data_IF_838131364855
#
_entry.id   IF_838131364855
#
_cell.length_a   1.000
_cell.length_b   1.000
_cell.length_c   1.000
_cell.angle_alpha   90.00
_cell.angle_beta   90.00
_cell.angle_gamma   90.00
#
_symmetry.space_group_name_H-M   'P 1'
#
loop_
_entity.id
_entity.type
_entity.pdbx_description
1 polymer ?
#
# COMPACT_ATOMS: atom_id res chain seq x y z
N UNK A 1 -22.31 -2.44 -20.81
CA UNK A 1 -21.92 -1.62 -19.49
C UNK A 1 -23.59 -1.60 -18.95
N UNK A 2 -24.24 -2.37 -17.98
CA UNK A 2 -25.26 -2.48 -17.46
C UNK A 2 -25.49 -0.70 -16.57
N UNK A 3 -26.52 -0.33 -16.39
CA UNK A 3 -26.25 0.97 -15.57
C UNK A 3 -26.48 0.53 -14.23
N UNK A 4 -26.39 -0.82 -13.62
CA UNK A 4 -25.69 -1.12 -12.23
C UNK A 4 -23.94 -0.94 -12.11
N UNK A 5 -23.28 -1.38 -13.39
CA UNK A 5 -22.09 -1.22 -13.77
C UNK A 5 -21.82 0.72 -13.15
N UNK A 6 -21.87 1.41 -14.36
CA UNK A 6 -22.33 2.74 -14.26
C UNK A 6 -22.50 3.05 -12.45
N UNK A 7 -23.63 2.63 -11.61
CA UNK A 7 -23.95 3.09 -10.54
C UNK A 7 -22.53 2.41 -9.55
N UNK A 8 -22.17 1.09 -9.70
CA UNK A 8 -20.46 1.25 -8.79
C UNK A 8 -19.64 2.18 -8.95
N UNK A 9 -19.33 2.05 -10.71
CA UNK A 9 -17.87 2.87 -10.76
C UNK A 9 -17.84 4.31 -10.21
N UNK A 10 -19.63 5.30 -10.58
CA UNK A 10 -19.12 6.74 -10.05
C UNK A 10 -18.80 6.44 -8.76
N UNK A 11 -19.73 5.26 -8.00
CA UNK A 11 -19.77 5.67 -6.27
C UNK A 11 -18.38 5.26 -6.27
N UNK A 12 -17.64 4.28 -6.44
CA UNK A 12 -16.41 4.33 -6.30
C UNK A 12 -15.03 5.36 -6.96
N UNK A 13 -15.22 5.83 -7.51
CA UNK A 13 -14.81 7.58 -7.96
C UNK A 13 -14.91 8.64 -7.23
N UNK A 14 -16.38 8.84 -6.74
CA UNK A 14 -16.73 10.18 -6.15
C UNK A 14 -16.27 9.39 -4.51
N UNK A 15 -16.57 8.52 -4.06
CA UNK A 15 -17.01 8.44 -2.69
C UNK A 15 -15.91 7.58 -1.82
N UNK A 16 -16.19 6.11 -2.02
CA UNK A 16 -14.59 5.28 -1.86
C UNK A 16 -13.01 5.66 -2.03
N UNK A 17 -12.83 5.95 -3.34
CA UNK A 17 -11.20 6.74 -3.51
C UNK A 17 -11.11 7.80 -2.60
N UNK A 18 -12.23 9.04 -2.46
CA UNK A 18 -11.66 10.30 -1.67
C UNK A 18 -11.20 9.89 -0.61
N UNK A 19 -12.68 8.73 0.28
CA UNK A 19 -12.29 8.21 1.64
C UNK A 19 -11.48 7.61 1.82
N UNK A 20 -10.71 6.18 1.10
CA UNK A 20 -9.56 6.02 0.71
C UNK A 20 -8.46 6.95 1.02
N UNK A 21 -8.39 8.04 0.39
CA UNK A 21 -7.01 8.95 0.09
C UNK A 21 -7.29 9.90 1.53
N UNK A 22 -8.56 10.51 2.19
CA UNK A 22 -8.07 10.53 3.55
C UNK A 22 -8.19 9.58 4.81
N UNK A 23 -8.12 7.79 4.75
CA UNK A 23 -7.82 7.59 5.58
C UNK A 23 -9.27 7.68 6.65
N UNK A 24 -10.75 7.37 5.74
CA UNK A 24 -11.34 7.63 6.46
C UNK A 24 -12.46 6.19 6.93
N UNK A 25 -12.47 5.58 8.19
CA UNK A 25 -12.86 4.35 8.39
C UNK A 25 -14.14 4.19 7.77
N UNK A 26 -15.21 4.61 7.57
CA UNK A 26 -16.97 4.36 7.37
C UNK A 26 -17.04 5.80 6.53
N UNK A 27 -17.88 5.67 5.58
CA UNK A 27 -18.27 6.35 4.68
C UNK A 27 -20.20 6.24 4.34
N UNK A 28 -20.72 6.61 4.61
CA UNK A 28 -22.43 6.93 4.17
C UNK A 28 -22.61 7.81 2.81
N UNK A 29 -23.14 6.58 1.93
CA UNK A 29 -23.56 7.09 0.51
C UNK A 29 -25.28 6.67 0.83
N UNK A 30 -25.70 8.06 0.19
CA UNK A 30 -27.13 8.26 0.44
C UNK A 30 -27.54 7.76 -1.43
N UNK A 31 -28.84 7.27 -1.33
CA UNK A 31 -29.26 6.83 -2.95
C UNK A 31 -29.76 8.14 -3.22
N UNK A 32 -30.15 8.93 -2.96
CA UNK A 32 -30.85 10.05 -3.76
C UNK A 32 -30.16 11.28 -4.06
N UNK A 33 -28.43 11.10 -3.56
CA UNK A 33 -27.03 11.73 -4.01
C UNK A 33 -26.87 11.10 -5.01
N UNK A 34 -26.36 10.05 -5.48
CA UNK A 34 -25.80 8.97 -6.66
C UNK A 34 -26.93 9.18 -7.47
N UNK A 35 -28.55 9.22 -7.04
CA UNK A 35 -29.48 9.59 -8.38
C UNK A 35 -29.40 10.55 -9.16
N UNK A 36 -29.23 11.72 -7.97
CA UNK A 36 -29.39 12.96 -8.69
C UNK A 36 -28.07 12.91 -9.41
N UNK A 37 -26.56 13.03 -8.86
CA UNK A 37 -25.56 12.81 -9.77
C UNK A 37 -25.46 12.22 -11.15
N UNK A 38 -25.94 11.49 -11.30
CA UNK A 38 -25.99 10.44 -11.97
C UNK A 38 -28.02 10.80 -13.17
N UNK A 39 -28.02 11.95 -12.80
CA UNK A 39 -29.21 12.49 -13.87
C UNK A 39 -30.32 11.70 -13.91
N UNK A 40 -29.94 10.41 -13.25
CA UNK A 40 -31.10 9.57 -12.99
C UNK A 40 -32.87 9.96 -12.71
N UNK A 41 -33.97 9.36 -13.47
CA UNK A 41 -34.97 9.75 -12.45
C UNK A 41 -35.60 9.07 -11.38
N UNK A 42 -36.40 9.79 -10.33
CA UNK A 42 -36.73 8.68 -9.27
C UNK A 42 -36.99 7.65 -9.59
N UNK A 43 -37.85 6.83 -10.47
CA UNK A 43 -37.96 5.43 -10.68
C UNK A 43 -37.25 4.53 -10.10
N UNK A 44 -35.68 4.84 -10.54
CA UNK A 44 -34.30 4.02 -11.01
C UNK A 44 -33.99 4.47 -9.31
N UNK A 45 -34.25 4.62 -8.40
CA UNK A 45 -34.37 4.67 -6.99
C UNK A 45 -33.93 3.16 -6.57
N UNK A 46 -35.06 2.18 -6.70
CA UNK A 46 -34.58 0.80 -6.27
C UNK A 46 -33.65 -0.14 -7.37
N UNK A 47 -33.19 0.58 -8.11
CA UNK A 47 -32.34 0.33 -9.22
C UNK A 47 -30.64 0.21 -8.57
N UNK A 48 -30.52 2.01 -8.31
CA UNK A 48 -29.78 2.30 -7.53
C UNK A 48 -29.13 1.45 -5.92
N UNK A 49 -30.50 1.50 -5.23
CA UNK A 49 -30.83 0.49 -3.62
C UNK A 49 -29.96 -0.74 -4.22
N UNK A 50 -30.47 -1.57 -4.75
CA UNK A 50 -30.05 -3.34 -5.53
C UNK A 50 -28.64 -2.78 -5.63
N UNK A 51 -28.24 -2.02 -6.64
CA UNK A 51 -26.59 -2.23 -6.83
C UNK A 51 -25.57 -1.67 -5.94
N UNK A 52 -26.10 -1.06 -4.49
CA UNK A 52 -25.66 -0.42 -3.67
C UNK A 52 -25.25 -1.92 -2.52
N UNK A 53 -26.39 -1.94 -2.50
CA UNK A 53 -26.80 -3.03 -1.28
C UNK A 53 -26.03 -4.72 -2.13
N UNK A 54 -25.69 -4.94 -3.67
CA UNK A 54 -25.47 -6.38 -4.04
C UNK A 54 -23.75 -7.25 -3.35
N UNK A 55 -24.16 -7.96 -3.05
CA UNK A 55 -22.63 -8.20 -2.90
C UNK A 55 -21.26 -8.13 -3.50
N UNK A 56 -21.65 -8.13 -5.06
CA UNK A 56 -20.59 -7.96 -6.10
C UNK A 56 -20.01 -6.30 -5.78
N UNK A 57 -20.34 -5.80 -5.38
CA UNK A 57 -19.95 -4.40 -5.00
C UNK A 57 -19.21 -3.96 -3.74
N UNK A 58 -19.67 -4.97 -2.98
CA UNK A 58 -18.90 -5.45 -1.79
C UNK A 58 -17.63 -5.61 -2.02
N UNK A 59 -17.61 -7.00 -2.62
CA UNK A 59 -16.56 -7.65 -2.78
C UNK A 59 -15.54 -7.13 -3.75
N UNK A 60 -16.06 -6.52 -5.22
CA UNK A 60 -15.03 -5.46 -6.06
C UNK A 60 -14.17 -4.82 -5.29
N UNK A 61 -14.86 -4.36 -3.97
CA UNK A 61 -14.38 -2.77 -3.55
C UNK A 61 -13.71 -3.12 -1.99
N UNK A 62 -13.67 -4.43 -1.48
CA UNK A 62 -13.16 -4.87 -0.25
C UNK A 62 -13.94 -4.01 0.97
N UNK A 63 -15.38 -4.10 0.67
CA UNK A 63 -16.30 -3.23 1.63
C UNK A 63 -17.15 -4.02 1.89
N UNK A 64 -17.08 -3.25 3.68
CA UNK A 64 -18.09 -4.29 4.28
C UNK A 64 -19.58 -3.31 4.69
N UNK A 65 -20.67 -3.53 4.27
CA UNK A 65 -21.61 -2.78 4.22
C UNK A 65 -21.76 -2.88 6.04
N UNK A 66 -22.04 -2.06 6.70
CA UNK A 66 -22.26 -2.13 8.52
C UNK A 66 -23.78 -1.57 8.53
N UNK A 67 -24.38 -0.75 7.93
CA UNK A 67 -25.57 -0.33 8.32
C UNK A 67 -26.47 0.34 6.76
N UNK A 68 -27.57 0.23 7.34
CA UNK A 68 -28.74 0.67 5.87
C UNK A 68 -30.05 1.64 6.97
N UNK A 69 -30.12 2.78 6.76
CA UNK A 69 -30.92 3.61 7.54
C UNK A 69 -32.12 3.95 6.10
N UNK A 70 -32.98 4.33 6.40
CA UNK A 70 -33.98 4.58 5.29
C UNK A 70 -35.60 4.36 5.79
N UNK A 71 -36.55 5.02 4.83
CA UNK A 71 -38.05 4.43 4.98
C UNK A 71 -38.26 3.02 4.98
N UNK A 72 -39.56 2.75 5.53
CA UNK A 72 -39.78 0.78 5.76
C UNK A 72 -39.30 0.40 5.01
N UNK A 73 -39.76 1.00 3.37
CA UNK A 73 -39.22 0.17 2.28
C UNK A 73 -37.79 -0.21 1.90
N UNK A 74 -36.76 1.07 2.41
CA UNK A 74 -35.34 0.51 2.15
C UNK A 74 -35.19 0.40 0.59
N UNK A 75 -35.60 1.15 -0.28
CA UNK A 75 -35.91 1.28 -1.86
C UNK A 75 -35.75 3.09 -2.37
N UNK A 76 -35.85 4.15 -0.84
CA UNK A 76 -36.28 5.20 -1.39
C UNK A 76 -35.09 5.86 -1.88
N UNK A 77 -35.21 7.28 -2.38
CA UNK A 77 -33.70 7.98 -2.51
C UNK A 77 -33.45 8.95 -1.39
N UNK A 78 -34.25 8.45 0.24
CA UNK A 78 -33.46 9.13 1.13
C UNK A 78 -32.85 7.52 1.65
N UNK A 79 -32.45 6.41 1.12
CA UNK A 79 -31.84 5.50 1.75
C UNK A 79 -30.60 5.70 2.08
N UNK A 80 -29.59 5.84 3.13
CA UNK A 80 -28.41 5.97 3.60
C UNK A 80 -27.50 4.84 3.59
N UNK A 81 -26.58 4.23 2.90
CA UNK A 81 -25.84 3.49 2.98
C UNK A 81 -24.30 3.29 3.89
N UNK A 82 -24.40 2.61 5.14
CA UNK A 82 -22.75 3.25 5.66
C UNK A 82 -21.96 2.19 4.96
N UNK A 83 -20.53 2.02 4.75
CA UNK A 83 -19.82 0.94 4.71
C UNK A 83 -18.66 1.77 5.45
N UNK A 84 -17.88 0.51 6.19
CA UNK A 84 -16.66 0.09 6.32
C UNK A 84 -15.60 0.18 4.94
N UNK A 85 -15.00 1.13 5.04
CA UNK A 85 -13.47 0.78 4.36
C UNK A 85 -12.70 -0.31 5.53
N UNK A 86 -11.80 -1.64 4.86
CA UNK A 86 -10.38 -1.56 5.27
C UNK A 86 -9.34 -0.72 5.72
N UNK A 87 -9.51 -0.38 6.33
CA UNK A 87 -7.86 0.36 7.13
C UNK A 87 -7.06 0.16 6.40
N UNK A 88 -6.41 1.04 5.38
CA UNK A 88 -5.01 0.36 5.17
C UNK A 88 -4.58 1.05 6.07
N UNK A 89 -3.98 -0.08 6.75
CA UNK A 89 -3.55 -0.33 8.27
C UNK A 89 -2.22 1.14 8.33
N UNK A 90 -2.64 2.50 8.92
CA UNK A 90 -1.88 3.13 8.72
C UNK A 90 -0.92 2.78 9.83
N UNK A 91 -0.42 1.87 10.13
CA UNK A 91 0.72 1.00 10.80
C UNK A 91 1.34 1.42 9.36
N UNK A 92 2.95 1.69 9.53
CA UNK A 92 4.23 1.72 8.69
C UNK A 92 4.77 0.52 9.03
N UNK A 93 4.19 -0.53 9.15
CA UNK A 93 4.57 -1.67 9.30
C UNK A 93 4.59 -2.36 8.01
N UNK A 94 5.59 -3.01 7.31
CA UNK A 94 5.27 -3.62 6.00
C UNK A 94 4.40 -5.31 6.50
N UNK A 95 3.24 -5.76 5.14
CA UNK A 95 3.55 -6.91 5.85
C UNK A 95 4.21 -7.78 6.07
N UNK A 96 3.41 -8.40 7.39
CA UNK A 96 4.68 -9.76 7.92
C UNK A 96 5.74 -10.19 6.73
N UNK A 97 5.07 -10.26 5.30
CA UNK A 97 5.96 -10.88 4.13
C UNK A 97 7.49 -9.88 4.13
N UNK A 98 7.12 -8.58 3.65
CA UNK A 98 8.24 -7.79 4.30
C UNK A 98 9.21 -7.41 5.31
N UNK A 99 8.28 -8.15 6.36
CA UNK A 99 9.34 -7.94 7.25
C UNK A 99 10.35 -9.25 7.30
N UNK A 100 9.66 -10.04 6.92
CA UNK A 100 11.16 -11.59 6.56
C UNK A 100 12.24 -10.76 5.34
N UNK A 101 11.57 -10.10 4.21
CA UNK A 101 12.49 -9.82 3.15
C UNK A 101 14.25 -9.39 3.20
N UNK A 102 13.57 -8.66 4.49
CA UNK A 102 15.35 -7.52 4.88
C UNK A 102 16.01 -8.95 5.96
N UNK A 103 15.13 -9.57 6.34
CA UNK A 103 15.81 -10.51 6.84
C UNK A 103 16.13 -12.03 6.17
N UNK A 104 16.00 -12.02 5.52
CA UNK A 104 16.16 -13.25 4.08
C UNK A 104 17.18 -12.75 3.06
N UNK A 105 17.55 -11.14 3.12
CA UNK A 105 18.52 -10.70 2.53
C UNK A 105 20.30 -10.48 3.42
N UNK A 106 19.78 -11.03 4.75
CA UNK A 106 21.28 -11.34 5.95
C UNK A 106 21.65 -12.62 5.60
N UNK A 107 23.27 -12.15 5.38
CA UNK A 107 23.83 -13.54 5.14
C UNK A 107 23.97 -14.12 3.30
N UNK A 108 23.54 -13.27 2.51
CA UNK A 108 23.60 -13.57 1.14
C UNK A 108 24.98 -13.50 0.76
N UNK A 109 25.28 -12.94 0.89
CA UNK A 109 27.70 -12.73 0.68
C UNK A 109 28.01 -13.42 1.68
N UNK A 110 27.84 -14.30 2.24
CA UNK A 110 28.15 -15.64 3.21
C UNK A 110 29.40 -15.97 2.64
N UNK A 111 28.89 -16.89 1.49
CA UNK A 111 29.10 -18.00 0.60
C UNK A 111 30.28 -17.78 -0.35
N UNK A 112 30.44 -16.09 -0.43
CA UNK A 112 31.36 -15.36 -1.52
C UNK A 112 32.71 -14.93 -0.54
N UNK A 113 32.25 -14.27 0.75
CA UNK A 113 33.20 -14.12 1.63
C UNK A 113 33.64 -15.80 2.08
N UNK A 114 33.30 -16.45 2.14
CA UNK A 114 33.98 -17.77 3.06
C UNK A 114 34.83 -17.92 1.97
N UNK A 115 34.67 -18.25 0.51
CA UNK A 115 35.22 -18.86 -0.64
C UNK A 115 37.13 -18.11 -0.45
N UNK A 116 36.45 -16.49 0.23
CA UNK A 116 37.93 -15.85 -0.75
C UNK A 116 38.85 -15.73 0.87
N UNK A 117 38.87 -16.80 2.28
CA UNK A 117 38.88 -17.03 3.28
C UNK A 117 38.13 -15.96 4.47
N UNK A 118 37.11 -15.35 3.94
CA UNK A 118 37.08 -14.14 5.16
C UNK A 118 37.08 -12.47 4.86
N UNK A 119 35.87 -12.35 5.49
CA UNK A 119 36.03 -10.59 4.48
C UNK A 119 37.50 -10.09 5.22
N UNK A 120 37.85 -10.50 6.72
CA UNK A 120 38.70 -9.74 7.20
C UNK A 120 39.92 -9.89 7.38
N UNK A 121 40.34 -11.60 6.50
CA UNK A 121 41.10 -11.51 5.82
C UNK A 121 42.04 -11.63 4.59
N UNK A 122 40.93 -10.72 3.89
CA UNK A 122 40.93 -10.43 2.34
C UNK A 122 41.18 -8.30 2.75
N UNK A 123 40.75 -8.07 3.86
CA UNK A 123 41.04 -6.68 4.46
C UNK A 123 42.25 -6.46 4.69
N UNK A 124 42.48 -7.21 5.33
CA UNK A 124 43.93 -7.31 6.32
C UNK A 124 45.05 -7.18 5.33
N UNK A 125 45.17 -8.63 4.17
CA UNK A 125 45.97 -8.28 3.00
C UNK A 125 46.06 -7.52 2.20
N UNK A 126 45.20 -6.54 1.75
CA UNK A 126 44.54 -5.54 1.37
C UNK A 126 45.52 -4.45 2.07
N UNK A 127 45.35 -4.03 3.52
CA UNK A 127 46.00 -3.51 4.03
C UNK A 127 47.24 -3.38 4.35
N UNK A 128 47.86 -4.19 4.48
CA UNK A 128 49.67 -4.69 4.62
C UNK A 128 49.87 -4.44 3.32
N UNK A 129 49.26 -4.67 2.07
CA UNK A 129 49.69 -4.51 0.55
C UNK A 129 49.45 -2.99 0.79
N UNK A 130 48.72 -1.82 0.91
CA UNK A 130 48.52 -0.76 0.81
C UNK A 130 50.04 0.23 1.64
N UNK A 131 50.15 -0.39 2.85
CA UNK A 131 50.89 0.17 3.95
C UNK A 131 52.27 -0.06 3.54
N UNK A 132 52.63 -1.55 2.75
CA UNK A 132 53.62 -1.55 1.91
C UNK A 132 54.07 -0.94 0.57
N UNK A 133 53.11 -0.23 -0.17
CA UNK A 133 53.20 0.62 -1.25
C UNK A 133 53.22 1.52 -0.50
N UNK A 134 53.32 2.20 0.33
CA UNK A 134 53.16 3.61 0.81
C UNK A 134 54.43 3.39 1.49
N UNK A 135 54.89 2.79 1.90
CA UNK A 135 56.28 2.83 2.82
C UNK A 135 57.71 2.84 1.70
N UNK A 136 57.45 2.11 0.39
CA UNK A 136 57.88 1.95 -0.73
C UNK A 136 57.82 3.34 -1.83
N UNK A 137 56.86 3.94 -1.89
CA UNK A 137 57.01 5.33 -2.42
C UNK A 137 57.72 6.36 -1.80
N UNK A 138 57.87 6.72 -0.56
CA UNK A 138 58.41 7.60 0.45
C UNK A 138 60.22 7.66 0.35
N UNK A 139 60.85 8.38 -0.37
CA UNK A 139 62.37 8.19 -0.68
C UNK A 139 62.83 8.68 1.07
N UNK A 140 63.63 7.14 0.90
CA UNK A 140 64.99 6.84 2.57
C UNK A 140 65.59 8.39 2.33
N UNK A 141 65.28 9.12 3.27
CA UNK A 141 66.91 10.27 3.49
C UNK A 141 67.79 9.86 3.72
N UNK A 142 68.45 9.66 3.04
CA UNK A 142 69.97 9.28 3.47
C UNK A 142 70.39 9.80 3.94
N UNK A 143 71.22 9.90 5.62
CA UNK A 143 71.26 10.67 6.56
C UNK A 143 72.74 10.79 6.05
N UNK A 144 73.10 12.29 6.10
CA UNK A 144 74.03 12.82 6.15
C UNK A 144 74.50 13.26 7.89
N UNK A 145 75.29 12.46 8.33
CA UNK A 145 76.47 12.33 9.19
C UNK A 145 77.83 12.45 8.59
N UNK A 146 79.05 13.00 9.29
CA UNK A 146 79.04 13.95 10.51
C UNK A 146 79.27 15.64 10.60
#
# INVERSE_FOLDING_TARGET
MTKAESIRAHVHAQYIEPARRRGDETITVVAGTVLRELQLRGDYAPSVCSALRARKFSAEHDLELIRVDGPRSKQSTTTAFTYRLPQRSETGHPPQAARNAIRDLRGIGKDMFAAVGGGERWLRKEREAFDGAVADSVPRRQGDDP
#
